data_IF_457486865801
#
_entry.id   IF_457486865801
#
_cell.length_a   1.000
_cell.length_b   1.000
_cell.length_c   1.000
_cell.angle_alpha   90.00
_cell.angle_beta   90.00
_cell.angle_gamma   90.00
#
_symmetry.space_group_name_H-M   'P 1'
#
loop_
_entity.id
_entity.type
_entity.pdbx_description
1 polymer ?
#
# COMPACT_ATOMS: atom_id res chain seq x y z
N UNK A 1 17.09 -15.61 -38.86
CA UNK A 1 17.61 -15.17 -37.88
C UNK A 1 17.28 -15.77 -36.29
N UNK A 2 17.82 -16.56 -36.07
CA UNK A 2 17.07 -17.27 -34.74
C UNK A 2 17.29 -15.90 -33.46
N UNK A 3 16.32 -15.18 -32.93
CA UNK A 3 16.02 -14.01 -32.03
C UNK A 3 16.80 -14.26 -31.30
N UNK A 4 18.18 -13.63 -30.73
CA UNK A 4 19.09 -14.09 -29.35
C UNK A 4 18.28 -14.23 -27.47
N UNK A 5 17.79 -15.09 -27.01
CA UNK A 5 16.73 -15.19 -26.25
C UNK A 5 16.50 -14.29 -24.59
N UNK A 6 18.01 -13.01 -25.32
CA UNK A 6 17.81 -11.25 -24.74
C UNK A 6 17.23 -10.21 -25.31
N UNK A 7 16.62 -11.00 -26.27
CA UNK A 7 15.75 -9.66 -27.24
C UNK A 7 14.88 -9.23 -27.22
N UNK A 8 14.64 -8.07 -26.61
CA UNK A 8 12.99 -7.42 -26.76
C UNK A 8 11.85 -8.41 -26.84
N UNK A 9 11.40 -9.07 -28.14
CA UNK A 9 10.63 -9.88 -28.78
C UNK A 9 10.48 -11.22 -28.49
N UNK A 10 11.53 -11.77 -27.69
CA UNK A 10 11.79 -12.90 -27.13
C UNK A 10 11.38 -12.89 -25.57
N UNK A 11 11.99 -11.74 -25.50
CA UNK A 11 11.35 -11.79 -23.48
C UNK A 11 9.54 -11.35 -23.54
N UNK A 12 9.09 -10.09 -24.52
CA UNK A 12 7.59 -10.57 -25.00
C UNK A 12 6.98 -11.67 -25.02
N UNK A 13 7.17 -12.69 -25.69
CA UNK A 13 6.95 -13.94 -26.63
C UNK A 13 7.01 -14.95 -24.96
N UNK A 14 8.02 -14.59 -24.49
CA UNK A 14 8.07 -15.67 -22.82
C UNK A 14 7.30 -15.35 -22.09
N UNK A 15 7.20 -13.98 -21.98
CA UNK A 15 6.18 -13.50 -20.56
C UNK A 15 4.64 -13.72 -21.10
N UNK A 16 4.27 -13.81 -22.21
CA UNK A 16 3.12 -13.54 -22.70
C UNK A 16 2.65 -15.38 -22.70
N UNK A 17 3.65 -16.28 -23.49
CA UNK A 17 3.14 -17.63 -22.93
C UNK A 17 3.14 -17.73 -21.67
N UNK A 18 3.55 -17.23 -20.38
CA UNK A 18 3.25 -17.33 -19.30
C UNK A 18 1.81 -16.80 -18.52
N UNK A 19 1.29 -16.01 -19.41
CA UNK A 19 0.19 -15.43 -19.06
C UNK A 19 0.22 -13.77 -18.68
N UNK A 20 1.42 -13.14 -18.92
CA UNK A 20 1.39 -12.33 -18.75
C UNK A 20 0.97 -10.98 -19.16
N UNK A 21 -0.30 -10.20 -18.82
CA UNK A 21 -1.44 -9.49 -19.38
C UNK A 21 -0.57 -8.29 -20.07
N UNK A 22 0.49 -7.47 -19.52
CA UNK A 22 0.92 -6.71 -19.91
C UNK A 22 2.62 -7.19 -20.09
N UNK A 23 3.22 -7.70 -21.03
CA UNK A 23 4.24 -8.49 -21.64
C UNK A 23 5.03 -7.36 -21.83
N UNK A 24 4.51 -6.38 -22.81
CA UNK A 24 5.06 -5.23 -23.34
C UNK A 24 6.02 -4.49 -22.52
N UNK A 25 5.33 -4.39 -21.47
CA UNK A 25 5.57 -2.77 -20.72
C UNK A 25 6.28 -3.63 -19.46
N UNK A 26 5.87 -5.25 -18.66
CA UNK A 26 6.64 -6.17 -18.23
C UNK A 26 8.10 -5.96 -18.76
N UNK A 27 8.49 -6.42 -20.20
CA UNK A 27 9.75 -6.77 -20.75
C UNK A 27 10.91 -5.56 -20.66
N UNK A 28 10.02 -4.52 -21.23
CA UNK A 28 10.88 -2.80 -21.10
C UNK A 28 11.16 -2.81 -19.46
N UNK A 29 10.40 -3.08 -18.94
CA UNK A 29 10.89 -3.14 -17.21
C UNK A 29 12.21 -3.82 -16.66
N UNK A 30 11.65 -5.08 -17.15
CA UNK A 30 13.06 -6.19 -16.85
C UNK A 30 14.56 -6.01 -17.56
N UNK A 31 14.13 -5.22 -19.05
CA UNK A 31 15.30 -5.01 -19.51
C UNK A 31 15.94 -4.00 -19.00
N UNK A 32 15.07 -2.80 -18.80
CA UNK A 32 16.16 -1.84 -18.02
C UNK A 32 16.71 -1.96 -16.63
N UNK A 33 16.16 -2.94 -16.27
CA UNK A 33 16.47 -3.20 -15.08
C UNK A 33 17.63 -3.99 -14.56
N UNK A 34 17.79 -4.73 -16.21
CA UNK A 34 18.90 -6.14 -15.72
C UNK A 34 20.17 -5.30 -16.19
N UNK A 35 21.40 -5.72 -15.62
CA UNK A 35 22.65 -5.16 -15.62
C UNK A 35 23.34 -6.16 -16.12
N UNK A 36 23.00 -7.55 -16.82
CA UNK A 36 24.04 -8.28 -17.69
C UNK A 36 22.40 -9.46 -18.71
N UNK A 37 23.22 -9.50 -19.27
CA UNK A 37 22.11 -10.95 -20.02
C UNK A 37 21.56 -11.85 -19.33
N UNK A 38 22.37 -12.77 -18.75
CA UNK A 38 22.03 -13.96 -17.84
C UNK A 38 21.40 -13.01 -16.57
N UNK A 39 21.14 -12.44 -15.87
CA UNK A 39 20.76 -11.28 -14.89
C UNK A 39 18.87 -11.61 -15.73
N UNK A 40 19.01 -11.18 -16.78
CA UNK A 40 17.64 -10.77 -17.74
C UNK A 40 17.26 -11.93 -17.75
N UNK A 41 17.64 -12.85 -18.43
CA UNK A 41 17.37 -14.64 -18.48
C UNK A 41 16.76 -14.87 -16.91
N UNK A 42 17.27 -15.19 -16.13
CA UNK A 42 16.67 -15.04 -14.77
C UNK A 42 16.21 -14.29 -14.29
N UNK A 43 15.60 -12.80 -14.56
CA UNK A 43 14.59 -12.27 -14.17
C UNK A 43 13.29 -12.37 -14.70
N UNK A 44 13.47 -12.94 -16.04
CA UNK A 44 12.26 -13.28 -17.21
C UNK A 44 11.70 -14.63 -16.42
N UNK A 45 12.70 -15.67 -16.12
CA UNK A 45 11.63 -16.88 -15.67
C UNK A 45 11.36 -16.66 -14.17
N UNK A 46 11.99 -15.66 -13.41
CA UNK A 46 11.00 -15.59 -12.13
C UNK A 46 9.46 -14.92 -12.49
N UNK A 47 9.71 -14.21 -13.55
CA UNK A 47 8.36 -13.37 -13.90
C UNK A 47 7.74 -14.45 -14.45
N UNK A 48 8.07 -15.28 -15.40
CA UNK A 48 7.06 -16.15 -15.98
C UNK A 48 6.76 -17.24 -15.22
N UNK A 49 7.65 -18.02 -14.06
CA UNK A 49 6.96 -18.62 -13.00
C UNK A 49 5.77 -17.80 -11.61
N UNK A 50 5.67 -16.46 -12.66
CA UNK A 50 4.25 -16.22 -11.71
C UNK A 50 4.80 -15.15 -10.93
N UNK A 51 5.68 -15.06 -10.54
CA UNK A 51 6.24 -14.03 -9.22
C UNK A 51 6.01 -12.23 -9.74
N UNK A 52 5.14 -11.00 -8.99
CA UNK A 52 5.16 -10.43 -9.01
C UNK A 52 5.99 -9.29 -10.07
N UNK A 53 6.33 -8.53 -11.12
CA UNK A 53 7.65 -8.08 -11.45
C UNK A 53 8.13 -7.29 -10.29
N UNK A 54 7.57 -6.38 -9.91
CA UNK A 54 7.98 -5.58 -8.94
C UNK A 54 8.99 -6.24 -7.80
N UNK A 55 8.41 -7.73 -7.72
CA UNK A 55 9.51 -8.62 -6.57
C UNK A 55 10.43 -9.17 -7.32
N UNK A 56 10.46 -9.03 -8.79
CA UNK A 56 11.26 -9.53 -9.29
C UNK A 56 12.42 -8.49 -9.40
N UNK A 57 12.35 -6.92 -9.95
CA UNK A 57 13.32 -6.23 -10.26
C UNK A 57 13.56 -5.30 -8.52
N UNK A 58 12.89 -5.98 -7.92
CA UNK A 58 12.72 -5.27 -6.41
C UNK A 58 12.31 -3.83 -5.54
N UNK A 59 11.62 -2.90 -6.59
CA UNK A 59 10.86 -2.03 -6.35
C UNK A 59 9.72 -1.75 -7.02
N UNK A 60 8.72 -0.98 -6.75
CA UNK A 60 7.52 -0.64 -7.79
C UNK A 60 7.56 1.00 -7.44
N UNK A 61 7.14 1.08 -8.65
CA UNK A 61 6.67 2.93 -8.77
C UNK A 61 5.00 3.20 -8.22
N UNK A 62 5.16 4.22 -7.76
CA UNK A 62 4.41 4.82 -6.79
C UNK A 62 4.59 6.08 -6.57
N UNK A 63 3.08 7.04 -6.58
CA UNK A 63 3.61 8.63 -6.51
C UNK A 63 5.05 9.39 -7.35
N UNK A 64 5.59 8.80 -8.16
CA UNK A 64 6.34 8.87 -9.42
C UNK A 64 7.97 8.80 -7.92
N UNK A 65 7.63 7.59 -7.25
CA UNK A 65 9.13 7.65 -6.44
C UNK A 65 9.07 5.80 -6.85
N UNK A 66 10.39 5.75 -6.67
CA UNK A 66 10.92 4.29 -6.53
C UNK A 66 10.65 3.74 -5.17
N UNK A 67 10.00 2.41 -4.86
CA UNK A 67 9.61 2.11 -3.69
C UNK A 67 10.21 0.52 -3.56
N UNK A 68 11.36 0.47 -2.66
CA UNK A 68 11.77 -0.94 -2.76
C UNK A 68 10.99 -1.48 -1.92
N UNK A 69 10.17 -2.96 -2.91
CA UNK A 69 9.89 -4.41 -2.20
C UNK A 69 10.42 -5.63 -2.39
N UNK A 70 10.44 -6.37 -1.56
CA UNK A 70 10.42 -7.86 -1.48
C UNK A 70 9.44 -8.78 -1.79
N UNK A 71 9.81 -10.32 -2.37
CA UNK A 71 9.04 -11.13 -1.75
C UNK A 71 8.54 -11.23 -0.55
N UNK A 72 7.17 -11.51 -0.42
CA UNK A 72 6.18 -11.62 1.12
C UNK A 72 6.03 -9.80 1.43
N UNK A 73 6.22 -8.86 0.80
CA UNK A 73 5.62 -7.08 1.14
C UNK A 73 4.42 -7.30 0.09
N UNK A 74 3.55 -6.68 0.36
CA UNK A 74 2.41 -6.45 -0.49
C UNK A 74 2.94 -4.81 -1.54
N UNK A 75 2.77 -5.59 -2.66
CA UNK A 75 2.80 -4.51 -3.98
C UNK A 75 2.40 -3.37 -3.64
N UNK A 76 2.86 -2.09 -3.88
CA UNK A 76 1.99 -0.58 -3.98
C UNK A 76 0.74 -0.82 -5.14
N UNK A 77 -0.09 -0.85 -4.83
CA UNK A 77 -1.04 -0.04 -5.90
C UNK A 77 -1.23 1.39 -6.63
N UNK A 78 -1.78 1.33 -7.95
CA UNK A 78 -2.01 2.27 -8.46
C UNK A 78 -2.65 3.35 -8.20
N UNK A 79 -3.76 2.80 -7.48
CA UNK A 79 -5.06 3.15 -7.10
C UNK A 79 -4.87 3.84 -5.92
N UNK A 80 -3.91 3.31 -4.74
CA UNK A 80 -4.04 3.36 -3.35
C UNK A 80 -3.26 4.86 -3.83
N UNK A 81 -2.68 5.25 -4.96
CA UNK A 81 -2.15 6.97 -4.90
C UNK A 81 -3.22 7.96 -5.37
N UNK A 82 -4.41 7.46 -4.97
CA UNK A 82 -5.46 8.32 -4.64
C UNK A 82 -5.74 9.15 -3.05
N UNK A 83 -6.07 7.61 -2.67
CA UNK A 83 -5.38 7.85 -1.00
C UNK A 83 -4.22 8.96 -0.53
N UNK A 84 -3.70 8.86 -1.17
CA UNK A 84 -2.32 9.90 -0.59
C UNK A 84 -2.26 11.04 -1.44
N UNK A 85 -3.18 11.11 -2.48
CA UNK A 85 -3.89 12.76 -3.37
C UNK A 85 -4.97 13.24 -2.04
N UNK A 86 -5.65 12.67 -1.78
CA UNK A 86 -6.81 13.00 -0.85
C UNK A 86 -5.95 13.39 0.66
N UNK A 87 -5.32 12.47 1.22
CA UNK A 87 -4.55 12.93 2.43
C UNK A 87 -3.89 14.52 2.02
N UNK A 88 -2.99 14.17 1.07
CA UNK A 88 -2.50 15.74 0.52
C UNK A 88 -3.29 17.25 0.96
N UNK A 89 -4.62 16.81 0.28
CA UNK A 89 -5.77 18.18 0.18
C UNK A 89 -5.96 18.21 1.10
N UNK A 90 -6.24 17.68 1.96
CA UNK A 90 -6.78 17.88 3.41
C UNK A 90 -5.38 18.23 4.59
N UNK A 91 -4.09 17.66 4.46
CA UNK A 91 -3.09 17.72 5.35
C UNK A 91 -2.98 19.43 5.74
N UNK A 92 -2.73 19.56 7.06
CA UNK A 92 -2.61 21.51 7.65
C UNK A 92 -0.71 21.09 7.37
N UNK A 93 0.08 22.19 6.99
CA UNK A 93 1.22 22.38 6.97
C UNK A 93 2.01 21.73 7.77
N UNK A 94 3.30 20.88 7.43
CA UNK A 94 4.09 19.86 8.38
C UNK A 94 3.42 19.45 9.72
N UNK A 95 2.38 18.03 9.06
CA UNK A 95 1.29 17.44 9.55
C UNK A 95 2.58 16.41 10.45
N UNK A 96 1.82 15.62 11.20
CA UNK A 96 1.86 14.53 12.00
C UNK A 96 1.36 13.93 11.35
N UNK A 97 2.37 12.65 11.08
CA UNK A 97 1.81 11.35 10.11
C UNK A 97 1.78 10.50 10.50
N UNK A 98 0.42 9.23 10.40
CA UNK A 98 0.61 7.69 11.04
C UNK A 98 0.17 7.03 9.54
N UNK A 99 1.25 6.23 9.59
CA UNK A 99 0.64 4.64 8.37
C UNK A 99 0.71 3.88 8.75
N UNK A 100 -0.70 3.08 9.44
CA UNK A 100 -0.91 2.17 9.93
C UNK A 100 -1.26 1.06 8.37
N UNK A 101 -0.74 -0.51 8.81
CA UNK A 101 -0.65 -1.56 7.65
C UNK A 101 0.66 -1.31 7.01
N UNK A 102 1.25 -0.62 7.40
CA UNK A 102 2.10 0.34 5.63
C UNK A 102 2.92 -0.60 5.36
N UNK A 103 3.27 -1.72 5.07
CA UNK A 103 3.75 -2.86 4.18
C UNK A 103 4.82 -2.21 3.82
N UNK A 104 5.17 -2.17 2.33
CA UNK A 104 6.41 -1.87 2.28
C UNK A 104 6.65 -0.16 2.20
N UNK A 105 5.96 0.35 3.31
CA UNK A 105 5.52 2.22 3.80
C UNK A 105 5.76 2.88 2.19
N UNK A 106 5.30 2.54 1.05
CA UNK A 106 4.96 3.62 0.08
C UNK A 106 4.14 4.83 0.58
N UNK A 107 3.06 4.73 1.01
CA UNK A 107 1.91 5.58 1.50
C UNK A 107 2.93 6.86 2.50
N UNK A 108 3.36 5.94 3.70
CA UNK A 108 4.47 6.92 4.15
C UNK A 108 5.37 7.49 3.69
N UNK A 109 5.64 7.35 2.85
CA UNK A 109 7.14 7.42 1.70
C UNK A 109 6.66 8.62 1.24
N UNK A 110 5.57 8.58 0.30
CA UNK A 110 4.94 9.27 -0.39
C UNK A 110 4.38 10.69 -0.03
N UNK A 111 3.88 10.76 1.02
CA UNK A 111 3.55 11.59 2.32
C UNK A 111 4.28 12.44 2.65
N UNK A 112 5.73 11.64 2.93
CA UNK A 112 7.12 12.43 3.34
C UNK A 112 7.81 13.22 2.38
N UNK A 113 7.70 12.97 0.92
CA UNK A 113 7.92 13.63 0.12
C UNK A 113 6.88 14.58 -0.45
N UNK A 114 5.88 14.56 -0.08
CA UNK A 114 4.57 15.85 -0.86
C UNK A 114 4.58 17.19 0.37
N UNK A 115 4.63 16.70 1.85
CA UNK A 115 3.98 17.37 2.99
C UNK A 115 5.07 17.89 3.46
N UNK A 116 6.47 17.58 3.49
CA UNK A 116 7.73 16.93 4.37
C UNK A 116 7.18 17.51 6.28
N UNK A 117 6.61 16.46 6.35
CA UNK A 117 6.15 16.21 7.70
C UNK A 117 7.23 16.77 9.06
N UNK A 118 6.08 16.94 9.98
CA UNK A 118 6.73 17.17 11.43
C UNK A 118 7.08 15.77 11.99
N UNK A 119 6.21 15.13 11.92
CA UNK A 119 6.60 13.43 12.27
C UNK A 119 6.12 12.91 10.94
N UNK A 120 7.04 11.66 11.20
CA UNK A 120 6.63 10.51 10.03
C UNK A 120 6.66 9.01 10.65
N UNK A 121 5.24 8.68 10.92
CA UNK A 121 5.48 7.10 11.96
C UNK A 121 4.81 6.08 10.96
N UNK A 122 5.09 4.84 11.43
CA UNK A 122 4.30 3.67 10.37
C UNK A 122 4.21 2.87 11.02
N UNK A 123 3.41 1.94 10.99
CA UNK A 123 3.67 0.31 12.08
C UNK A 123 2.84 -0.65 11.07
N UNK A 124 3.58 -1.87 10.98
CA UNK A 124 2.66 -3.00 10.85
C UNK A 124 3.24 -4.47 11.49
N UNK A 125 2.36 -5.45 11.15
CA UNK A 125 2.69 -6.56 12.30
C UNK A 125 3.33 -7.56 11.62
N UNK A 126 3.80 -7.10 10.13
CA UNK A 126 4.57 -8.58 9.44
C UNK A 126 5.92 -7.77 9.58
N UNK A 127 7.15 -8.50 10.62
CA UNK A 127 8.60 -7.98 10.39
C UNK A 127 9.11 -7.86 8.84
N UNK A 128 8.88 -8.57 8.05
CA UNK A 128 9.05 -8.43 7.15
C UNK A 128 8.66 -7.00 6.01
N UNK A 129 7.51 -7.09 6.12
CA UNK A 129 6.36 -5.77 5.94
C UNK A 129 7.70 -4.25 6.24
N UNK A 130 7.87 -4.36 7.76
CA UNK A 130 8.68 -3.81 8.66
C UNK A 130 10.34 -3.36 8.32
N UNK A 131 10.67 -4.42 7.91
CA UNK A 131 12.21 -4.24 7.21
C UNK A 131 12.23 -3.48 6.38
N UNK A 132 11.46 -3.71 5.19
CA UNK A 132 11.16 -3.39 3.93
C UNK A 132 10.39 -1.63 4.16
N UNK A 133 9.61 -1.31 4.74
CA UNK A 133 9.56 0.15 5.09
C UNK A 133 9.95 0.82 5.50
N UNK A 134 11.28 0.46 6.74
CA UNK A 134 12.24 1.39 7.38
C UNK A 134 12.88 1.66 6.17
N UNK A 135 13.61 0.92 5.03
CA UNK A 135 14.40 1.43 3.86
C UNK A 135 13.38 2.58 2.84
N UNK A 136 12.17 3.00 3.08
CA UNK A 136 11.88 3.73 2.14
C UNK A 136 11.31 4.83 3.09
N UNK A 137 10.90 4.55 4.18
CA UNK A 137 10.80 5.69 5.14
C UNK A 137 11.92 6.38 6.19
N UNK A 138 12.83 5.67 6.17
CA UNK A 138 13.74 5.89 7.17
C UNK A 138 14.57 7.09 6.46
N UNK A 139 15.03 7.03 5.37
CA UNK A 139 15.53 8.47 4.57
C UNK A 139 15.12 9.97 4.91
N UNK A 140 13.62 9.77 5.01
CA UNK A 140 12.57 10.65 5.05
C UNK A 140 12.87 11.29 6.87
N UNK A 141 13.29 10.53 7.66
CA UNK A 141 13.48 10.36 9.22
C UNK A 141 12.43 9.65 9.62
N UNK A 142 11.50 9.34 9.04
CA UNK A 142 10.67 8.30 9.80
C UNK A 142 10.77 7.42 10.76
N UNK A 143 9.84 6.79 11.69
CA UNK A 143 10.27 5.75 12.06
C UNK A 143 8.76 4.56 11.96
N UNK A 144 9.67 3.45 11.96
CA UNK A 144 8.88 2.09 11.63
C UNK A 144 8.76 1.29 12.74
N UNK A 145 7.49 0.63 13.29
CA UNK A 145 6.93 -0.06 14.27
C UNK A 145 6.64 -0.94 14.01
N UNK A 146 6.69 -2.34 14.84
CA UNK A 146 6.63 -3.82 14.23
C UNK A 146 5.63 -3.83 15.35
N UNK A 147 4.50 -4.28 15.41
CA UNK A 147 3.48 -4.35 15.97
C UNK A 147 2.13 -4.17 15.80
N UNK A 148 0.66 -5.00 16.06
CA UNK A 148 -0.58 -4.65 15.94
C UNK A 148 -0.67 -3.01 15.94
N UNK A 149 -1.58 -2.53 14.91
CA UNK A 149 -1.79 -1.24 14.82
C UNK A 149 -0.92 -0.24 15.52
N UNK A 150 -1.79 0.63 16.46
CA UNK A 150 -1.40 1.11 17.37
C UNK A 150 -0.31 1.04 18.58
N UNK A 151 -0.73 -0.17 18.45
CA UNK A 151 -0.01 -0.95 19.99
C UNK A 151 1.52 -0.85 20.14
N UNK A 152 2.29 -0.26 18.90
CA UNK A 152 4.10 0.05 19.51
C UNK A 152 4.41 1.19 19.05
N UNK A 153 2.65 1.73 18.56
CA UNK A 153 3.20 3.42 19.07
C UNK A 153 3.58 4.23 20.06
N UNK A 154 4.49 5.19 19.90
CA UNK A 154 4.61 5.87 21.17
C UNK A 154 3.27 6.33 21.46
N UNK A 155 3.50 6.79 22.79
CA UNK A 155 2.34 7.59 23.68
C UNK A 155 1.76 8.70 23.16
N UNK A 156 3.30 9.58 23.34
CA UNK A 156 3.35 10.81 22.86
C UNK A 156 2.58 11.57 21.81
N UNK A 157 2.31 10.12 20.78
CA UNK A 157 1.48 10.77 19.44
C UNK A 157 0.07 10.55 19.64
N UNK A 158 -0.90 10.20 20.68
CA UNK A 158 -1.92 10.44 21.28
C UNK A 158 -2.84 12.07 21.37
N UNK A 159 -3.69 12.07 20.43
CA UNK A 159 -4.51 13.26 20.38
C UNK A 159 -3.66 14.24 19.20
N UNK A 160 -2.16 13.79 18.78
CA UNK A 160 -1.12 14.62 17.98
C UNK A 160 -1.36 14.12 16.43
N UNK A 161 -2.20 13.40 15.78
CA UNK A 161 -2.17 12.93 14.79
C UNK A 161 -2.75 13.55 13.53
N UNK A 162 -2.55 14.52 13.17
CA UNK A 162 -3.40 14.91 11.77
C UNK A 162 -3.68 14.55 10.84
N UNK A 163 -3.09 13.27 10.32
CA UNK A 163 -3.37 12.35 8.90
C UNK A 163 -2.86 10.90 9.37
N UNK A 164 -3.71 10.08 9.51
CA UNK A 164 -3.74 8.48 9.86
C UNK A 164 -4.41 8.06 9.10
N UNK A 165 -2.54 7.73 7.60
CA UNK A 165 -3.86 6.42 6.73
C UNK A 165 -3.68 4.95 7.30
N UNK A 166 -4.23 4.04 6.70
CA UNK A 166 -4.37 2.73 6.86
C UNK A 166 -5.06 2.07 5.62
N UNK A 167 -3.94 1.85 4.38
CA UNK A 167 -4.65 0.48 3.65
C UNK A 167 -4.10 -0.72 4.59
N UNK A 168 -5.71 -0.98 5.22
CA UNK A 168 -5.76 -2.15 5.83
C UNK A 168 -6.23 -3.22 4.60
N UNK A 169 -6.44 -5.03 5.38
CA UNK A 169 -7.01 -5.98 4.50
C UNK A 169 -7.94 -5.65 4.24
N UNK A 170 -8.98 -5.75 3.30
CA UNK A 170 -10.24 -5.54 3.16
C UNK A 170 -10.78 -6.38 2.24
N UNK A 171 -10.08 -7.48 1.61
CA UNK A 171 -10.49 -8.61 1.10
C UNK A 171 -11.71 -9.38 2.02
N UNK A 172 -13.25 -9.65 1.73
CA UNK A 172 -13.78 -10.61 2.37
C UNK A 172 -13.00 -12.26 2.27
N UNK A 173 -12.93 -12.66 3.79
CA UNK A 173 -12.55 -14.01 3.79
C UNK A 173 -12.48 -14.87 2.66
N UNK A 174 -13.72 -15.26 2.09
CA UNK A 174 -14.74 -15.96 1.02
C UNK A 174 -14.30 -15.84 -0.31
N UNK A 175 -13.76 -14.10 -0.56
CA UNK A 175 -13.24 -13.76 -1.86
C UNK A 175 -11.48 -13.77 -1.85
N UNK A 176 -10.90 -14.38 -0.95
CA UNK A 176 -9.11 -14.35 -0.89
C UNK A 176 -8.72 -15.41 -1.60
N UNK A 177 -9.39 -16.29 -1.86
CA UNK A 177 -9.09 -17.61 -3.05
C UNK A 177 -9.04 -17.20 -4.66
N UNK A 178 -10.46 -16.04 -5.07
CA UNK A 178 -10.58 -15.74 -5.98
C UNK A 178 -9.93 -14.24 -6.70
N UNK A 179 -9.02 -14.11 -6.12
CA UNK A 179 -7.82 -13.23 -5.91
C UNK A 179 -7.06 -13.37 -7.44
N UNK A 180 -6.40 -12.66 -7.92
CA UNK A 180 -5.35 -13.30 -9.69
C UNK A 180 -4.56 -14.04 -8.26
N UNK A 181 -3.45 -15.32 -9.09
CA UNK A 181 -2.65 -16.10 -8.66
C UNK A 181 -1.72 -15.37 -7.93
N UNK A 182 -0.92 -14.12 -8.65
CA UNK A 182 -0.26 -13.45 -8.47
C UNK A 182 -0.02 -13.12 -6.73
N UNK A 183 -1.02 -12.39 -6.55
CA UNK A 183 -1.63 -11.73 -5.10
C UNK A 183 -1.46 -12.90 -4.49
N UNK A 184 -2.07 -14.06 -4.59
CA UNK A 184 -3.08 -15.15 -4.09
C UNK A 184 -1.57 -15.77 -2.99
N UNK A 185 -0.58 -16.29 -4.27
CA UNK A 185 0.61 -17.25 -4.09
C UNK A 185 1.79 -16.20 -3.57
N UNK A 186 1.76 -15.13 -3.45
CA UNK A 186 3.03 -14.09 -3.82
C UNK A 186 2.84 -13.24 -2.44
N UNK A 187 1.74 -12.42 -2.04
CA UNK A 187 1.63 -11.58 -0.80
C UNK A 187 1.13 -12.60 0.42
N UNK A 188 1.53 -12.23 1.33
CA UNK A 188 0.78 -12.16 2.63
C UNK A 188 -0.24 -12.79 2.91
N UNK A 189 -0.89 -13.08 2.96
CA UNK A 189 -2.71 -13.61 3.46
C UNK A 189 -3.35 -12.24 4.42
N UNK A 190 -2.16 -11.68 5.76
CA UNK A 190 -2.34 -10.96 6.49
C UNK A 190 -2.68 -9.36 6.01
N UNK A 191 -2.35 -9.41 4.89
CA UNK A 191 -2.24 -8.30 3.82
C UNK A 191 -3.86 -8.07 2.78
N UNK A 192 -4.39 -9.05 2.58
CA UNK A 192 -5.31 -9.31 2.18
C UNK A 192 -6.47 -9.66 2.48
N UNK A 193 -6.65 -10.52 2.98
CA UNK A 193 -7.69 -10.81 4.54
C UNK A 193 -8.61 -9.90 5.33
N UNK A 194 -9.49 -9.40 5.50
CA UNK A 194 -9.96 -8.14 6.32
C UNK A 194 -10.93 -9.19 6.64
N UNK A 195 -11.23 -10.28 7.17
CA UNK A 195 -12.37 -10.96 7.69
C UNK A 195 -13.91 -11.17 7.24
N UNK A 196 -14.73 -11.62 7.32
CA UNK A 196 -15.68 -11.86 7.29
C UNK A 196 -16.92 -11.11 6.14
N UNK A 197 -16.71 -9.74 6.27
CA UNK A 197 -16.95 -8.81 5.30
C UNK A 197 -16.20 -7.98 4.72
N UNK A 198 -14.49 -8.08 5.26
CA UNK A 198 -13.34 -7.40 4.71
C UNK A 198 -13.66 -6.11 5.43
N UNK A 199 -13.97 -5.84 6.76
CA UNK A 199 -14.03 -4.64 7.27
C UNK A 199 -13.38 -4.94 9.00
N UNK A 200 -13.18 -6.70 9.24
CA UNK A 200 -12.63 -6.51 11.20
C UNK A 200 -11.72 -5.47 10.78
N UNK A 201 -10.15 -5.35 10.37
CA UNK A 201 -8.85 -4.55 10.61
C UNK A 201 -9.54 -3.26 10.55
N UNK A 202 -10.70 -2.91 9.89
CA UNK A 202 -11.13 -1.14 9.87
C UNK A 202 -12.10 -0.71 10.75
N UNK A 203 -12.71 -1.52 11.60
CA UNK A 203 -13.28 -1.82 12.64
C UNK A 203 -12.14 -1.37 13.93
N UNK A 204 -10.94 -2.20 13.94
CA UNK A 204 -10.16 -2.17 14.73
C UNK A 204 -9.15 -0.56 14.40
N UNK A 205 -9.25 -0.48 13.38
CA UNK A 205 -8.14 1.31 13.42
C UNK A 205 -9.28 2.01 13.50
N UNK A 206 -10.68 2.41 13.19
CA UNK A 206 -11.45 3.18 13.65
C UNK A 206 -11.56 3.54 15.15
N UNK A 207 -11.97 2.27 15.58
CA UNK A 207 -12.17 1.86 17.38
C UNK A 207 -11.36 2.65 18.30
N UNK A 208 -9.79 2.74 17.26
CA UNK A 208 -8.54 3.46 18.14
C UNK A 208 -8.68 4.84 17.56
N UNK A 209 -8.51 5.49 16.51
CA UNK A 209 -8.35 6.48 15.61
C UNK A 209 -8.43 7.81 16.51
N UNK A 210 -9.75 7.70 17.09
CA UNK A 210 -10.19 9.35 17.89
C UNK A 210 -9.46 9.82 19.24
N UNK A 211 -8.67 8.21 19.37
CA UNK A 211 -8.02 8.66 20.71
C UNK A 211 -6.66 9.29 20.11
N UNK A 212 -6.22 8.98 19.04
CA UNK A 212 -4.81 9.03 18.50
C UNK A 212 -5.05 11.25 17.60
N UNK A 213 -5.71 10.85 16.82
CA UNK A 213 -6.25 11.82 15.94
C UNK A 213 -6.36 13.14 16.61
N UNK A 214 -5.31 14.42 16.53
CA UNK A 214 -5.86 15.85 17.05
C UNK A 214 -6.98 16.41 16.55
N UNK A 215 -7.67 17.41 17.32
CA UNK A 215 -8.37 17.91 16.95
C UNK A 215 -8.59 18.45 15.28
N UNK A 216 -9.47 18.11 14.38
CA UNK A 216 -9.54 18.55 13.06
C UNK A 216 -8.55 17.17 12.19
N UNK A 217 -8.01 16.08 12.78
CA UNK A 217 -7.09 15.12 12.67
C UNK A 217 -8.17 14.17 11.49
N UNK A 218 -7.56 13.60 10.59
CA UNK A 218 -8.26 12.68 9.43
C UNK A 218 -7.98 11.14 9.63
N UNK A 219 -8.69 10.20 9.60
CA UNK A 219 -8.21 8.84 9.32
C UNK A 219 -8.50 8.64 7.98
N UNK A 220 -7.49 8.37 6.55
CA UNK A 220 -8.03 7.98 5.34
C UNK A 220 -7.38 6.76 5.13
N UNK A 221 -8.76 5.61 4.93
CA UNK A 221 -8.74 4.33 4.26
C UNK A 221 -9.30 4.15 2.97
N UNK A 222 -8.74 2.67 2.67
CA UNK A 222 -8.97 2.37 1.13
C UNK A 222 -10.11 1.35 0.98
N UNK A 223 -11.01 1.45 0.57
CA UNK A 223 -11.64 0.36 0.71
C UNK A 223 -13.01 0.10 -0.81
N UNK A 224 -14.02 -0.48 -0.50
CA UNK A 224 -14.72 -0.44 -2.19
C UNK A 224 -15.87 -0.07 -2.13
N UNK A 225 -16.28 0.10 -3.41
CA UNK A 225 -17.73 0.56 -3.37
C UNK A 225 -18.69 -0.30 -2.44
N UNK A 226 -19.14 -1.30 -2.98
CA UNK A 226 -19.78 -2.45 -1.85
C UNK A 226 -19.62 -2.28 -0.34
N UNK A 227 -18.27 -1.80 0.49
CA UNK A 227 -18.16 -1.50 1.82
C UNK A 227 -18.00 -0.39 1.90
N UNK A 228 -18.99 0.65 0.98
CA UNK A 228 -18.94 2.32 1.15
C UNK A 228 -19.65 2.72 2.72
N UNK A 229 -20.94 1.59 2.63
CA UNK A 229 -21.55 2.42 3.61
C UNK A 229 -21.32 1.96 5.24
N UNK A 230 -21.00 0.41 5.09
CA UNK A 230 -20.62 -0.32 6.28
C UNK A 230 -19.36 0.72 6.69
N UNK A 231 -18.46 1.27 5.95
CA UNK A 231 -17.32 1.30 6.25
C UNK A 231 -17.64 3.08 7.25
N UNK A 232 -18.07 3.88 6.16
CA UNK A 232 -19.01 5.02 6.81
C UNK A 232 -19.59 4.84 8.18
N UNK A 233 -20.60 3.93 8.37
CA UNK A 233 -21.29 3.53 9.64
C UNK A 233 -20.20 3.13 10.63
N UNK A 234 -19.14 2.19 10.26
CA UNK A 234 -18.15 2.36 10.89
C UNK A 234 -17.20 3.10 11.72
N UNK A 235 -16.94 4.29 11.12
CA UNK A 235 -16.26 5.26 11.43
C UNK A 235 -17.41 6.27 12.34
N UNK A 236 -18.39 6.62 11.86
CA UNK A 236 -19.53 7.26 12.65
C UNK A 236 -19.92 6.37 14.28
N UNK A 237 -19.61 4.91 14.36
CA UNK A 237 -19.57 4.61 15.57
C UNK A 237 -18.49 4.75 16.20
N UNK A 238 -17.40 5.25 15.78
CA UNK A 238 -16.55 5.53 15.80
C UNK A 238 -16.14 7.07 16.81
N UNK A 239 -16.68 7.71 16.57
CA UNK A 239 -17.19 9.15 16.55
C UNK A 239 -16.53 10.26 15.59
N UNK A 240 -16.45 9.11 14.77
CA UNK A 240 -15.65 10.31 13.18
C UNK A 240 -16.89 10.66 12.64
N UNK A 241 -16.52 12.14 11.95
CA UNK A 241 -17.58 12.13 10.64
C UNK A 241 -16.82 11.75 9.22
N UNK A 242 -17.85 10.90 8.63
CA UNK A 242 -17.52 10.23 7.45
C UNK A 242 -17.46 10.75 6.54
N UNK A 243 -16.85 11.03 5.13
CA UNK A 243 -16.71 11.08 3.72
C UNK A 243 -16.36 10.31 3.00
N UNK A 244 -16.78 10.13 1.47
CA UNK A 244 -16.46 9.08 0.80
C UNK A 244 -15.17 9.68 -0.70
N UNK A 245 -14.39 9.51 -1.18
CA UNK A 245 -14.23 10.05 -2.09
C UNK A 245 -13.71 8.72 -3.14
N UNK A 246 -14.38 9.17 -4.56
CA UNK A 246 -14.08 8.48 -6.09
C UNK A 246 -13.04 8.96 -6.59
N UNK A 247 -12.35 7.70 -7.26
CA UNK A 247 -11.32 8.00 -8.81
C UNK A 247 -12.07 6.84 -9.43
N UNK A 248 -13.20 6.92 -10.63
CA UNK A 248 -13.37 6.18 -11.55
C UNK A 248 -11.78 5.68 -12.38
N UNK A 249 -11.40 6.26 -12.59
CA UNK A 249 -10.20 6.36 -13.37
C UNK A 249 -9.06 5.58 -12.28
N UNK A 250 -8.90 5.23 -11.42
CA UNK A 250 -7.87 4.44 -10.63
C UNK A 250 -8.62 3.28 -10.14
N UNK A 251 -10.36 3.39 -10.45
CA UNK A 251 -11.15 2.37 -9.74
C UNK A 251 -10.98 2.00 -8.12
N UNK A 252 -10.62 3.50 -7.31
CA UNK A 252 -10.57 4.00 -6.00
C UNK A 252 -11.97 4.68 -5.25
N UNK A 253 -11.72 3.84 -4.04
CA UNK A 253 -12.76 4.45 -3.06
C UNK A 253 -12.03 4.57 -1.85
N UNK A 254 -12.27 5.59 -1.25
CA UNK A 254 -11.41 6.51 -0.35
C UNK A 254 -12.73 6.53 1.41
N UNK A 255 -12.34 5.85 2.14
CA UNK A 255 -13.34 6.83 3.45
C UNK A 255 -12.62 7.63 3.95
N UNK A 256 -13.03 9.10 4.35
CA UNK A 256 -12.20 10.09 4.87
C UNK A 256 -13.03 10.11 6.36
N UNK A 257 -12.60 10.31 7.46
CA UNK A 257 -12.98 9.98 8.96
C UNK A 257 -12.63 11.00 9.38
N UNK A 258 -13.02 12.51 9.81
CA UNK A 258 -12.63 13.40 10.77
C UNK A 258 -12.85 13.67 12.16
N UNK A 259 -12.15 13.71 12.49
CA UNK A 259 -12.30 14.30 14.17
C UNK A 259 -12.62 15.57 14.63
N UNK A 260 -14.38 16.02 14.77
CA UNK A 260 -14.46 16.92 15.00
C UNK A 260 -13.46 18.06 15.71
N UNK A 261 -13.59 18.85 15.94
CA UNK A 261 -13.35 20.09 17.12
C UNK A 261 -14.55 20.54 17.80
N UNK A 262 -13.77 20.37 18.90
CA UNK A 262 -14.69 20.29 20.11
C UNK A 262 -15.05 21.74 20.34
#
# INVERSE_FOLDING_TARGET
>A
MTPTASSRPAVVTRLRSAGCVFAEDEADLLIAAARTPAELTAMVERRASGLPVEHVVGWADFCGLRIAVEPGVFVPRRRTEFLVGQAIGIAPPRPVIVDLCCGSGAVGAALAAALHPAGLHAADIDPVAVRCARRNIGPAGGHVYEGDLFGPLPAALRGQIDILTANVPYVPTAEVGLLPAEARLHEPRVALDGGGDGLDVLRRVAAGAAQWLAEGGSLLAETTGRQEQAACDTARRAGLVPRVAHSPGLAATVLIASKTTG
#
